data_IF_690082742190
#
_entry.id   IF_690082742190
#
_cell.length_a   1.000
_cell.length_b   1.000
_cell.length_c   1.000
_cell.angle_alpha   90.00
_cell.angle_beta   90.00
_cell.angle_gamma   90.00
#
_symmetry.space_group_name_H-M   'P 1'
#
loop_
_entity.id
_entity.type
_entity.pdbx_description
1 polymer ?
#
# COMPACT_ATOMS: atom_id res chain seq x y z
N UNK A 1 -3.63 17.05 -0.96
CA UNK A 1 -3.15 16.77 -0.44
C UNK A 1 -2.14 15.56 0.26
N UNK A 2 -0.66 15.61 0.31
CA UNK A 2 -0.02 14.46 0.48
C UNK A 2 0.32 14.24 1.85
N UNK A 3 0.29 12.98 2.19
CA UNK A 3 0.13 12.16 3.28
C UNK A 3 1.34 11.07 3.72
N UNK A 4 1.90 10.89 4.77
CA UNK A 4 3.03 10.00 4.72
C UNK A 4 4.78 10.34 3.42
N UNK A 5 5.02 11.52 3.87
CA UNK A 5 5.96 12.25 3.38
C UNK A 5 6.76 13.27 4.59
N UNK A 6 8.50 11.98 4.30
CA UNK A 6 10.02 12.84 5.22
C UNK A 6 10.07 13.96 5.51
N UNK A 7 9.62 14.85 4.81
CA UNK A 7 10.16 16.46 4.80
C UNK A 7 8.68 17.45 5.33
N UNK A 8 9.24 18.33 5.20
CA UNK A 8 7.87 19.93 5.63
C UNK A 8 8.86 21.21 4.58
N UNK A 9 7.93 20.98 3.23
CA UNK A 9 8.25 22.01 2.06
C UNK A 9 6.86 22.56 1.76
N UNK A 10 6.99 23.74 1.24
CA UNK A 10 5.93 24.21 0.85
C UNK A 10 6.12 24.03 -0.41
N UNK A 11 5.01 23.24 -1.59
CA UNK A 11 5.05 22.97 -2.64
C UNK A 11 4.10 24.09 -3.59
N UNK A 12 4.82 25.28 -3.27
CA UNK A 12 3.67 26.23 -3.87
C UNK A 12 2.63 27.02 -3.49
N UNK A 13 1.78 27.53 -3.85
CA UNK A 13 0.56 28.51 -3.46
C UNK A 13 -0.16 28.26 -3.01
N UNK A 14 -0.80 26.92 -3.64
CA UNK A 14 -2.19 26.23 -3.91
C UNK A 14 -1.81 24.72 -3.03
N UNK A 15 -0.78 24.39 -2.40
CA UNK A 15 -0.56 23.59 -1.41
C UNK A 15 -0.10 22.94 -0.51
N UNK A 16 -1.27 22.57 0.26
CA UNK A 16 -0.70 22.08 1.58
C UNK A 16 -0.03 21.14 2.04
N UNK A 17 1.22 20.60 2.55
CA UNK A 17 1.77 19.57 3.20
C UNK A 17 1.38 19.56 4.62
N UNK A 18 0.56 17.85 5.22
CA UNK A 18 0.73 17.90 6.33
C UNK A 18 1.30 16.04 6.69
N UNK A 19 2.40 16.25 7.22
CA UNK A 19 2.78 14.75 8.28
C UNK A 19 1.76 14.45 9.07
N UNK A 20 1.56 13.11 8.60
CA UNK A 20 0.25 12.28 9.11
C UNK A 20 0.68 11.07 9.09
N UNK A 21 -0.26 10.14 9.95
CA UNK A 21 -0.07 8.41 9.94
C UNK A 21 -1.93 8.60 8.93
N UNK A 22 -1.77 7.83 7.99
CA UNK A 22 -3.22 7.11 7.01
C UNK A 22 -4.23 6.67 8.14
N UNK A 23 -4.12 5.94 8.93
CA UNK A 23 -4.41 5.17 9.87
C UNK A 23 -5.13 6.09 10.93
N UNK A 24 -4.96 6.82 11.18
CA UNK A 24 -4.87 8.47 12.33
C UNK A 24 -5.06 9.94 12.08
N UNK A 25 -6.47 10.08 11.37
CA UNK A 25 -6.46 11.57 10.10
C UNK A 25 -7.95 12.29 11.24
N UNK A 26 -7.97 11.74 12.13
CA UNK A 26 -8.98 12.74 13.15
C UNK A 26 -9.00 14.07 13.45
N UNK A 27 -7.48 14.77 12.77
CA UNK A 27 -7.54 16.06 12.68
C UNK A 27 -8.42 16.47 11.56
N UNK A 28 -8.76 15.65 10.27
CA UNK A 28 -9.63 16.36 9.62
C UNK A 28 -10.72 15.87 9.72
N UNK A 29 -11.90 16.66 9.39
CA UNK A 29 -13.03 16.57 9.91
C UNK A 29 -14.19 15.69 8.77
N UNK A 30 -15.23 14.96 8.69
CA UNK A 30 -15.67 14.20 7.88
C UNK A 30 -15.82 15.28 6.36
N UNK A 31 -15.42 14.43 5.32
CA UNK A 31 -15.39 14.90 4.09
C UNK A 31 -14.95 16.71 3.90
N UNK A 32 -13.83 16.48 4.42
CA UNK A 32 -12.77 17.96 4.04
C UNK A 32 -12.74 17.99 3.30
N UNK A 33 -12.34 16.41 1.94
CA UNK A 33 -11.95 16.83 0.35
C UNK A 33 -13.20 16.51 -0.31
N UNK A 34 -12.70 16.80 -1.30
CA UNK A 34 -13.41 15.78 -2.79
C UNK A 34 -12.90 15.27 -2.86
N UNK A 35 -11.34 14.72 -2.88
CA UNK A 35 -11.22 13.76 -3.50
C UNK A 35 -9.93 13.42 -2.91
N UNK A 36 -10.02 12.03 -2.44
CA UNK A 36 -8.51 11.35 -2.02
C UNK A 36 -7.89 10.27 -2.65
N UNK A 37 -6.60 10.66 -2.86
CA UNK A 37 -5.40 9.70 -3.49
C UNK A 37 -4.65 8.95 -3.19
N UNK A 38 -4.48 7.83 -3.77
CA UNK A 38 -3.36 6.72 -2.38
C UNK A 38 -2.80 5.93 -3.83
N UNK A 39 -1.81 6.02 -3.76
CA UNK A 39 -0.88 5.09 -4.65
C UNK A 39 0.08 4.48 -4.09
N UNK A 40 0.25 2.44 -4.10
CA UNK A 40 0.94 1.80 -3.41
C UNK A 40 1.49 1.93 -1.90
N UNK A 41 0.15 2.92 -1.21
CA UNK A 41 0.42 2.98 0.47
C UNK A 41 0.21 1.82 1.11
N UNK A 42 -0.97 1.50 1.17
CA UNK A 42 -2.00 0.62 1.60
C UNK A 42 -1.32 -0.65 1.88
N UNK A 43 -0.57 -1.43 0.99
CA UNK A 43 -0.14 -2.03 1.23
C UNK A 43 1.54 -2.36 2.10
N UNK A 44 1.51 -1.33 2.74
CA UNK A 44 2.78 -0.85 3.52
C UNK A 44 2.12 -0.90 4.95
N UNK A 45 1.25 -0.89 5.10
CA UNK A 45 0.55 -1.43 6.50
C UNK A 45 0.99 -2.77 6.74
N UNK A 46 1.09 -2.68 8.13
CA UNK A 46 2.22 -4.18 8.58
C UNK A 46 0.50 -5.83 8.88
N UNK A 47 -0.28 -4.87 9.09
CA UNK A 47 -1.55 -6.17 9.69
C UNK A 47 -2.70 -5.41 8.39
N UNK A 48 -3.73 -6.12 8.43
CA UNK A 48 -5.21 -5.91 7.98
C UNK A 48 -5.94 -4.52 8.85
N UNK A 49 -5.98 -5.12 10.04
CA UNK A 49 -6.02 -4.04 10.79
C UNK A 49 -5.81 -2.61 10.39
N UNK A 50 -4.77 -2.62 10.53
CA UNK A 50 -4.01 -1.17 9.88
C UNK A 50 -4.26 -0.67 8.37
N UNK A 51 -4.94 -1.76 7.87
CA UNK A 51 -4.95 -1.64 6.11
C UNK A 51 -6.78 -0.95 6.30
N UNK A 52 -7.46 -1.55 7.48
CA UNK A 52 -9.05 -1.29 8.29
C UNK A 52 -8.86 0.08 8.03
N UNK A 53 -8.53 0.62 8.97
CA UNK A 53 -8.42 1.93 9.81
C UNK A 53 -7.42 2.90 8.67
N UNK A 54 -6.63 3.02 7.29
CA UNK A 54 -6.26 3.73 6.41
C UNK A 54 -7.70 3.68 6.02
N UNK A 55 -8.05 2.29 5.07
CA UNK A 55 -9.51 2.46 3.99
C UNK A 55 -10.76 2.97 5.05
N UNK A 56 -11.11 3.21 6.33
CA UNK A 56 -12.13 3.73 6.91
C UNK A 56 -11.57 5.10 6.57
N UNK A 57 -10.58 5.92 7.36
CA UNK A 57 -10.00 7.26 7.42
C UNK A 57 -10.16 7.96 5.63
N UNK A 58 -9.62 7.09 4.31
CA UNK A 58 -9.96 7.82 3.44
C UNK A 58 -11.63 7.96 3.24
N UNK A 59 -12.15 6.95 3.72
CA UNK A 59 -13.92 7.03 3.30
C UNK A 59 -14.66 7.95 3.80
N UNK A 60 -13.68 8.08 5.29
CA UNK A 60 -14.81 9.34 5.82
C UNK A 60 -14.33 10.56 5.21
N UNK A 61 -12.74 11.20 5.26
CA UNK A 61 -12.61 12.44 5.15
C UNK A 61 -12.94 13.00 3.50
N UNK A 62 -12.89 11.53 2.58
CA UNK A 62 -13.05 12.70 1.16
C UNK A 62 -14.67 12.28 0.63
N UNK A 63 -14.71 12.97 -0.32
CA UNK A 63 -16.51 12.90 -1.26
C UNK A 63 -15.98 11.77 -1.65
N UNK A 64 -15.15 11.31 -2.75
CA UNK A 64 -14.44 10.45 -3.66
C UNK A 64 -12.96 9.87 -3.38
N UNK A 65 -12.95 8.83 -4.14
CA UNK A 65 -11.29 8.02 -3.74
C UNK A 65 -11.01 7.34 -4.90
N UNK A 66 -9.72 7.49 -4.67
CA UNK A 66 -8.60 6.56 -5.77
C UNK A 66 -7.83 5.76 -5.48
N UNK A 67 -7.44 4.51 -5.07
CA UNK A 67 -6.49 4.05 -4.53
C UNK A 67 -6.35 2.77 -5.32
N UNK A 68 -4.72 2.78 -5.81
CA UNK A 68 -3.83 2.29 -6.43
C UNK A 68 -2.98 1.18 -5.23
N UNK A 69 -3.27 -0.37 -5.62
CA UNK A 69 -2.51 -1.39 -4.87
C UNK A 69 -2.27 -2.63 -6.12
N UNK A 70 -0.96 -3.10 -5.62
CA UNK A 70 -0.81 -4.27 -6.48
C UNK A 70 -1.69 -5.82 -6.12
N UNK A 71 -1.65 -6.78 -7.23
CA UNK A 71 -2.71 -7.70 -6.88
C UNK A 71 -1.94 -8.76 -6.48
N UNK A 72 -2.25 -9.28 -5.45
CA UNK A 72 -1.68 -10.62 -4.84
C UNK A 72 -1.50 -11.94 -6.14
N UNK A 73 -2.22 -11.47 -6.66
CA UNK A 73 -2.39 -12.64 -7.92
C UNK A 73 -1.20 -12.30 -9.07
N UNK A 74 -0.33 -11.54 -8.84
CA UNK A 74 0.44 -10.70 -9.81
C UNK A 74 1.57 -11.72 -9.76
N UNK A 75 2.32 -12.51 -10.74
CA UNK A 75 3.20 -13.85 -10.61
C UNK A 75 4.55 -13.10 -9.65
N UNK A 76 4.27 -11.36 -10.63
CA UNK A 76 6.07 -10.88 -10.26
C UNK A 76 5.75 -10.23 -8.68
N UNK A 77 6.55 -10.45 -7.67
CA UNK A 77 6.47 -9.64 -6.86
C UNK A 77 7.22 -7.85 -7.10
N UNK A 78 6.27 -6.89 -6.69
CA UNK A 78 6.70 -5.46 -7.51
C UNK A 78 7.57 -4.86 -6.69
N UNK A 79 8.09 -5.17 -5.65
CA UNK A 79 9.25 -4.68 -4.32
C UNK A 79 10.25 -5.25 -4.47
N UNK A 80 10.28 -6.49 -5.00
CA UNK A 80 11.48 -7.42 -4.89
C UNK A 80 11.69 -8.77 -6.31
N UNK A 81 10.66 -7.54 -7.16
CA UNK A 81 10.82 -7.89 -8.51
C UNK A 81 11.22 -9.63 -8.65
N UNK A 82 10.45 -10.00 -7.74
CA UNK A 82 11.17 -11.71 -7.70
C UNK A 82 10.27 -12.38 -8.12
N UNK A 83 9.55 -13.67 -9.25
CA UNK A 83 8.54 -14.53 -9.41
C UNK A 83 8.29 -15.14 -8.50
N UNK A 84 6.82 -15.14 -8.03
CA UNK A 84 5.87 -16.25 -6.90
C UNK A 84 6.51 -15.52 -5.18
N UNK A 85 7.09 -14.75 -5.36
CA UNK A 85 7.65 -14.23 -3.55
C UNK A 85 6.54 -14.09 -3.16
N UNK A 86 5.36 -13.82 -3.22
CA UNK A 86 4.48 -13.30 -2.56
C UNK A 86 3.54 -15.06 -1.82
N UNK A 87 4.18 -16.17 -2.57
CA UNK A 87 3.65 -17.18 -2.12
C UNK A 87 4.32 -18.30 -1.26
N UNK A 88 5.73 -17.89 -1.37
CA UNK A 88 6.83 -18.36 -0.61
C UNK A 88 6.38 -18.04 1.08
N UNK A 89 6.86 -19.46 1.92
CA UNK A 89 7.03 -19.34 3.07
C UNK A 89 7.96 -18.34 3.81
N UNK A 90 7.39 -17.66 5.00
CA UNK A 90 7.84 -16.33 5.44
C UNK A 90 9.70 -16.52 5.90
N UNK A 91 9.88 -17.83 6.13
CA UNK A 91 11.16 -18.27 6.47
C UNK A 91 11.69 -18.24 5.17
N UNK A 92 11.80 -18.51 4.32
CA UNK A 92 11.94 -18.47 2.72
C UNK A 92 12.58 -17.39 2.17
N UNK A 93 11.69 -16.48 2.45
CA UNK A 93 11.30 -14.60 2.13
C UNK A 93 12.42 -14.21 2.87
N UNK A 94 12.61 -14.34 4.26
CA UNK A 94 13.87 -14.14 5.38
C UNK A 94 15.17 -14.62 4.19
N UNK A 95 15.11 -15.68 4.13
CA UNK A 95 16.43 -16.24 3.77
C UNK A 95 16.91 -15.47 2.77
N UNK A 96 15.89 -15.65 1.43
CA UNK A 96 16.08 -14.42 0.13
C UNK A 96 16.39 -13.22 0.22
N UNK A 97 15.81 -12.68 0.72
CA UNK A 97 16.50 -11.24 1.23
C UNK A 97 17.56 -11.07 2.16
N UNK A 98 17.82 -12.18 3.02
CA UNK A 98 19.17 -12.06 3.81
C UNK A 98 20.18 -12.41 2.54
N UNK A 99 20.20 -13.05 1.86
CA UNK A 99 21.50 -13.37 0.95
C UNK A 99 21.53 -13.17 0.12
N UNK A 100 20.51 -12.38 -0.75
CA UNK A 100 20.30 -12.20 -2.15
C UNK A 100 19.64 -10.66 -2.26
N UNK A 101 20.23 -9.50 -3.21
CA UNK A 101 19.45 -8.30 -3.63
C UNK A 101 18.66 -8.88 -4.15
N UNK A 102 17.57 -7.86 -4.06
CA UNK A 102 16.15 -8.15 -5.07
C UNK A 102 15.24 -7.17 -5.13
N UNK A 103 15.08 -6.85 -6.33
CA UNK A 103 14.41 -5.85 -6.78
C UNK A 103 14.96 -4.76 -6.30
N UNK A 104 14.44 -3.68 -5.49
CA UNK A 104 14.73 -2.44 -5.04
C UNK A 104 15.56 -2.60 -3.52
N UNK A 105 15.40 -3.65 -3.16
CA UNK A 105 15.89 -3.61 -1.91
C UNK A 105 17.82 -4.87 -1.91
N UNK A 106 18.36 -4.29 -1.37
CA UNK A 106 19.99 -4.86 -1.39
C UNK A 106 20.08 -6.14 -0.10
N UNK A 107 20.84 -6.66 0.05
CA UNK A 107 20.75 -7.92 0.79
C UNK A 107 20.80 -7.58 1.79
N UNK A 108 20.07 -8.24 3.06
CA UNK A 108 19.70 -7.90 4.62
C UNK A 108 21.38 -7.93 5.43
N UNK A 109 21.19 -7.03 5.97
CA UNK A 109 23.09 -7.48 7.15
C UNK A 109 22.47 -8.10 8.29
N UNK A 110 21.63 -8.56 8.70
CA UNK A 110 20.80 -9.37 9.87
C UNK A 110 19.50 -10.19 9.60
N UNK A 111 19.29 -11.02 10.13
CA UNK A 111 17.84 -11.43 10.18
C UNK A 111 17.05 -10.88 10.97
N UNK A 112 16.75 -9.96 11.95
CA UNK A 112 16.14 -9.04 12.17
C UNK A 112 15.41 -8.03 10.89
N UNK A 113 16.27 -7.28 10.16
CA UNK A 113 16.21 -6.32 9.47
C UNK A 113 15.32 -6.95 8.03
N UNK A 114 15.85 -8.43 8.50
CA UNK A 114 15.11 -9.23 6.86
C UNK A 114 13.70 -9.46 7.32
N UNK A 115 13.82 -10.24 8.71
CA UNK A 115 11.82 -9.82 9.03
C UNK A 115 11.26 -9.24 8.94
N UNK A 116 11.84 -7.86 9.31
CA UNK A 116 11.08 -6.69 9.54
C UNK A 116 10.29 -5.88 8.04
N UNK A 117 11.68 -6.17 7.29
CA UNK A 117 11.17 -5.74 5.51
C UNK A 117 10.14 -6.86 5.05
N UNK A 118 10.21 -8.15 5.13
CA UNK A 118 9.21 -8.89 5.16
C UNK A 118 7.81 -8.71 5.53
N UNK A 119 7.96 -8.23 7.06
CA UNK A 119 6.66 -8.27 8.05
C UNK A 119 5.86 -6.83 7.44
N UNK A 120 6.70 -5.83 7.23
CA UNK A 120 6.37 -4.35 6.74
C UNK A 120 4.91 -4.16 5.36
N UNK A 121 5.29 -5.50 4.83
CA UNK A 121 4.38 -5.41 3.39
C UNK A 121 3.12 -6.66 3.09
N UNK A 122 2.61 -6.25 3.14
CA UNK A 122 0.96 -6.78 3.21
C UNK A 122 0.25 -6.78 1.42
N UNK A 123 0.44 -7.29 0.50
CA UNK A 123 -0.01 -7.23 -0.83
C UNK A 123 -1.70 -7.91 -0.47
N UNK A 124 -2.76 -6.87 -0.51
CA UNK A 124 -4.11 -7.09 -0.58
C UNK A 124 -4.47 -8.31 -1.47
N UNK A 125 -5.47 -8.89 -1.22
CA UNK A 125 -6.60 -9.96 -1.78
C UNK A 125 -7.73 -9.33 -2.49
N UNK A 126 -7.79 -9.22 -3.64
CA UNK A 126 -9.47 -8.95 -4.46
C UNK A 126 -10.80 -9.01 -3.45
N UNK A 127 -10.73 -10.16 -2.12
CA UNK A 127 -11.34 -10.15 -1.40
C UNK A 127 -11.43 -9.33 0.01
N UNK A 128 -10.22 -8.75 0.26
CA UNK A 128 -10.08 -7.78 1.10
C UNK A 128 -9.86 -6.18 0.89
N UNK A 129 -9.59 -5.96 -0.42
CA UNK A 129 -10.21 -4.89 -1.29
C UNK A 129 -11.79 -4.52 -0.93
N UNK A 130 -12.40 -5.88 -1.26
CA UNK A 130 -13.95 -5.77 -1.03
C UNK A 130 -14.81 -5.86 -0.14
N UNK A 131 -14.03 -6.16 1.36
CA UNK A 131 -13.74 -6.04 2.34
C UNK A 131 -14.01 -4.55 2.49
N UNK A 132 -12.69 -3.67 2.29
CA UNK A 132 -11.85 -2.88 2.78
C UNK A 132 -12.87 -1.39 2.36
N UNK A 133 -13.49 -1.80 0.97
CA UNK A 133 -13.78 -0.64 0.03
C UNK A 133 -15.58 -1.47 -0.55
N UNK A 134 -16.40 -1.61 -0.05
CA UNK A 134 -17.44 -2.42 0.07
C UNK A 134 -18.28 -1.95 -1.16
N UNK A 135 -18.69 -0.72 -1.09
CA UNK A 135 -18.83 0.21 -2.33
C UNK A 135 -17.97 0.75 -3.51
N UNK A 136 -17.26 0.70 -3.77
CA UNK A 136 -16.22 0.94 -4.68
C UNK A 136 -16.30 -0.22 -5.55
N UNK A 137 -16.30 0.88 -6.78
CA UNK A 137 -15.72 0.05 -8.17
C UNK A 137 -14.11 -0.39 -7.97
N UNK A 138 -13.85 -1.86 -8.22
CA UNK A 138 -12.78 -1.83 -8.62
C UNK A 138 -12.32 -2.40 -10.12
N UNK A 139 -11.70 -1.93 -10.64
CA UNK A 139 -10.89 -2.06 -12.06
C UNK A 139 -9.59 -2.55 -12.28
N UNK A 140 -8.83 -3.14 -12.88
CA UNK A 140 -8.22 -4.43 -12.90
C UNK A 140 -7.31 -3.80 -14.01
N UNK A 141 -6.22 -3.13 -13.55
CA UNK A 141 -5.10 -3.10 -14.46
C UNK A 141 -4.20 -4.63 -15.05
N UNK A 142 -4.03 -4.79 -16.37
CA UNK A 142 -4.05 -6.15 -16.74
C UNK A 142 -2.38 -6.10 -17.71
N UNK A 143 -1.07 -6.67 -17.10
CA UNK A 143 -0.18 -7.02 -18.03
C UNK A 143 -0.25 -8.26 -18.07
N UNK A 144 0.34 -8.64 -19.55
CA UNK A 144 0.32 -10.36 -20.18
C UNK A 144 -0.36 -11.17 -19.77
N UNK A 145 -1.94 -10.86 -19.32
CA UNK A 145 -3.54 -11.45 -19.33
C UNK A 145 -3.56 -11.78 -18.07
N UNK A 146 -2.62 -10.97 -16.93
CA UNK A 146 -2.15 -11.14 -15.77
C UNK A 146 -2.84 -9.73 -14.67
N UNK A 147 -3.46 -9.82 -13.97
CA UNK A 147 -3.82 -8.72 -12.93
C UNK A 147 -2.53 -8.09 -12.03
N UNK A 148 -2.08 -7.00 -12.55
CA UNK A 148 -1.14 -6.69 -12.02
C UNK A 148 -1.51 -5.41 -10.77
N UNK A 149 -2.20 -4.86 -11.18
CA UNK A 149 -2.64 -4.41 -9.67
C UNK A 149 -4.16 -3.94 -9.93
N UNK A 150 -4.85 -3.51 -8.71
CA UNK A 150 -5.96 -3.06 -8.37
C UNK A 150 -6.44 -1.72 -8.48
N UNK A 151 -7.31 -0.77 -9.51
CA UNK A 151 -7.78 0.62 -8.90
C UNK A 151 -9.10 0.66 -8.60
N UNK A 152 -8.91 1.20 -7.86
CA UNK A 152 -10.54 1.39 -6.44
C UNK A 152 -11.00 2.49 -6.63
N UNK A 153 -12.20 2.87 -6.72
CA UNK A 153 -12.62 4.12 -7.11
C UNK A 153 -13.77 4.14 -6.39
N UNK A 154 -14.79 5.36 -6.27
CA UNK A 154 -16.14 5.91 -5.85
C UNK A 154 -15.73 7.28 -6.03
#
# INVERSE_FOLDING_TARGET
MLVNLNNNELIGENYLRVIGDGKTLSFFKDKSFDVAFSNSVIEHLSTFEDQELMAYNIQRISNHYFIQTPAFIFPIEPHFLFPFFHWLPKSLKILFVKYFNLGWFEKQKNIAHARELILFIRILKKREIKKLFPNSIVIHEWVFGFVKSYLINK
#
